data_IF_892255154825
#
_entry.id   IF_892255154825
#
_cell.length_a   1.000
_cell.length_b   1.000
_cell.length_c   1.000
_cell.angle_alpha   90.00
_cell.angle_beta   90.00
_cell.angle_gamma   90.00
#
_symmetry.space_group_name_H-M   'P 1'
#
loop_
_entity.id
_entity.type
_entity.pdbx_description
1 polymer ?
#
# COMPACT_ATOMS: atom_id res chain seq x y z
N UNK A 1 77.58 16.31 -12.87
CA UNK A 1 76.22 16.64 -12.02
C UNK A 1 75.19 15.90 -13.11
N UNK A 2 75.08 15.05 -12.62
CA UNK A 2 73.58 14.48 -13.42
C UNK A 2 72.23 15.23 -12.67
N UNK A 3 71.45 15.23 -13.48
CA UNK A 3 69.91 15.99 -13.23
C UNK A 3 69.50 14.23 -13.06
N UNK A 4 68.75 14.30 -12.13
CA UNK A 4 67.53 13.20 -12.28
C UNK A 4 66.63 13.22 -13.19
N UNK A 5 66.19 12.11 -13.49
CA UNK A 5 64.88 12.27 -14.64
C UNK A 5 63.80 12.54 -14.06
N UNK A 6 63.27 13.93 -14.95
CA UNK A 6 61.21 14.25 -14.10
C UNK A 6 60.33 13.07 -15.29
N UNK A 7 59.80 12.65 -14.20
CA UNK A 7 58.67 11.79 -13.93
C UNK A 7 57.74 12.55 -14.69
N UNK A 8 57.15 12.04 -16.09
CA UNK A 8 56.46 12.43 -17.23
C UNK A 8 54.91 12.55 -16.83
N UNK A 9 54.51 12.04 -16.13
CA UNK A 9 53.23 12.17 -15.11
C UNK A 9 53.09 12.05 -13.74
N UNK A 10 53.39 13.50 -13.43
CA UNK A 10 52.86 14.19 -12.33
C UNK A 10 52.06 14.92 -12.43
N UNK A 11 51.14 15.59 -11.52
CA UNK A 11 50.07 16.61 -11.88
C UNK A 11 50.87 18.01 -12.00
N UNK A 12 50.76 18.67 -12.64
CA UNK A 12 51.37 20.12 -12.94
C UNK A 12 51.24 21.21 -11.14
N UNK A 13 51.91 21.72 -10.54
CA UNK A 13 52.01 22.39 -9.61
C UNK A 13 50.91 23.69 -9.72
N UNK A 14 49.66 23.56 -8.84
CA UNK A 14 49.31 24.86 -8.43
C UNK A 14 47.69 24.88 -8.57
N UNK A 15 47.04 23.36 -8.68
CA UNK A 15 45.39 23.60 -8.74
C UNK A 15 44.94 23.28 -7.64
N UNK A 16 44.66 24.47 -6.37
CA UNK A 16 43.96 23.98 -5.30
C UNK A 16 42.62 23.57 -5.35
N UNK A 17 42.07 22.06 -4.78
CA UNK A 17 40.98 21.63 -4.13
C UNK A 17 39.80 22.51 -4.16
N UNK A 18 39.15 23.00 -5.90
CA UNK A 18 38.30 23.59 -5.36
C UNK A 18 37.35 22.42 -4.78
N UNK A 19 36.15 22.57 -3.80
CA UNK A 19 35.13 21.78 -3.15
C UNK A 19 33.87 22.31 -4.32
N UNK A 20 33.55 21.30 -5.38
CA UNK A 20 32.82 21.38 -6.18
C UNK A 20 31.90 19.99 -6.25
N UNK A 21 30.76 19.96 -5.42
CA UNK A 21 30.10 18.69 -5.80
C UNK A 21 29.74 18.07 -7.28
N UNK A 22 30.48 16.96 -7.95
CA UNK A 22 29.90 16.76 -8.90
C UNK A 22 27.73 16.58 -9.11
N UNK A 23 27.60 17.00 -9.72
CA UNK A 23 26.49 17.34 -10.02
C UNK A 23 26.43 16.26 -11.06
N UNK A 24 25.74 14.99 -10.47
CA UNK A 24 25.88 14.26 -11.82
C UNK A 24 24.49 14.37 -12.42
N UNK A 25 24.83 14.63 -13.90
CA UNK A 25 23.79 14.86 -14.82
C UNK A 25 23.48 13.15 -15.13
N UNK A 26 21.82 12.84 -15.33
CA UNK A 26 21.20 11.53 -15.56
C UNK A 26 21.93 11.19 -16.44
N UNK A 27 22.56 10.00 -16.86
CA UNK A 27 23.13 9.26 -17.66
C UNK A 27 21.64 8.64 -18.74
N UNK A 28 22.03 9.06 -19.87
CA UNK A 28 20.71 8.67 -20.67
C UNK A 28 20.81 6.94 -21.28
N UNK A 29 22.26 6.46 -20.68
CA UNK A 29 21.31 5.14 -20.85
C UNK A 29 21.25 4.46 -19.55
N UNK A 30 20.01 3.64 -19.64
CA UNK A 30 19.87 3.24 -17.87
C UNK A 30 20.31 1.88 -17.77
N UNK A 31 20.49 1.85 -17.05
CA UNK A 31 21.23 0.38 -15.94
C UNK A 31 21.30 -0.59 -16.79
N UNK A 32 22.57 -1.00 -17.23
CA UNK A 32 23.00 -2.29 -17.80
C UNK A 32 22.68 -3.37 -17.46
N UNK A 33 21.50 -4.66 -18.11
CA UNK A 33 21.42 -5.48 -17.93
C UNK A 33 22.80 -6.76 -17.29
N UNK A 34 23.32 -6.42 -15.92
CA UNK A 34 24.47 -7.54 -16.12
C UNK A 34 25.39 -6.92 -15.04
N UNK A 35 25.18 -5.84 -14.01
CA UNK A 35 25.96 -5.21 -13.17
C UNK A 35 25.69 -5.78 -11.91
N UNK A 36 26.42 -6.76 -11.84
CA UNK A 36 26.59 -7.26 -9.79
C UNK A 36 26.86 -6.46 -9.35
N UNK A 37 26.53 -6.37 -8.02
CA UNK A 37 26.80 -5.17 -7.32
C UNK A 37 28.33 -4.56 -7.10
N UNK A 38 28.98 -3.43 -7.35
CA UNK A 38 30.17 -3.30 -7.12
C UNK A 38 30.77 -3.20 -5.88
N UNK A 39 31.25 -3.64 -4.82
CA UNK A 39 31.94 -3.16 -3.77
C UNK A 39 32.66 -2.07 -3.92
N UNK A 40 31.46 -1.34 -2.61
CA UNK A 40 31.50 0.16 -2.78
C UNK A 40 30.37 1.12 -2.52
N UNK A 41 29.84 0.54 -3.63
CA UNK A 41 28.17 1.58 -3.92
C UNK A 41 27.38 1.10 -2.75
N UNK A 42 27.26 2.44 -1.97
CA UNK A 42 26.11 1.83 -1.20
C UNK A 42 24.96 2.49 -1.62
N UNK A 43 23.92 0.97 -0.94
CA UNK A 43 22.34 1.24 -1.88
C UNK A 43 21.46 2.58 -1.87
N UNK A 44 21.75 2.84 -2.97
CA UNK A 44 20.82 3.96 -3.11
C UNK A 44 19.32 3.72 -2.95
N UNK A 45 18.94 4.20 -1.28
CA UNK A 45 17.29 4.44 -1.31
C UNK A 45 16.92 5.53 -2.04
N UNK A 46 15.46 5.66 -2.17
CA UNK A 46 14.42 6.51 -2.72
C UNK A 46 14.47 8.14 -1.84
N UNK A 47 15.17 8.66 -2.34
CA UNK A 47 14.68 9.97 -1.06
C UNK A 47 13.40 10.65 -1.69
N UNK A 48 12.96 9.92 -2.59
CA UNK A 48 11.29 10.52 -2.31
C UNK A 48 9.98 9.15 -2.80
N UNK A 49 9.30 8.92 -1.62
CA UNK A 49 8.02 8.07 -2.17
C UNK A 49 8.11 8.14 -3.66
N UNK A 50 8.33 6.35 -4.19
CA UNK A 50 7.99 5.64 -5.44
C UNK A 50 6.03 5.81 -5.47
N UNK A 51 6.26 5.91 -7.03
CA UNK A 51 4.74 6.25 -7.43
C UNK A 51 4.18 5.15 -7.56
N UNK A 52 4.78 3.46 -7.25
CA UNK A 52 3.72 2.59 -6.78
C UNK A 52 3.05 3.09 -5.44
N UNK A 53 4.05 3.11 -4.70
CA UNK A 53 3.74 3.36 -3.21
C UNK A 53 2.39 4.80 -2.85
N UNK A 54 2.29 5.82 -3.48
CA UNK A 54 1.36 6.52 -3.36
C UNK A 54 0.40 6.24 -3.76
N UNK A 55 0.58 5.58 -5.52
CA UNK A 55 -0.82 4.97 -5.45
C UNK A 55 -1.48 3.84 -5.13
N UNK A 56 -0.75 3.08 -4.05
CA UNK A 56 -1.61 2.53 -3.11
C UNK A 56 -1.90 2.92 -1.93
N UNK A 57 -1.26 3.55 -1.57
CA UNK A 57 -1.71 4.97 -0.47
C UNK A 57 -3.43 5.51 -1.24
N UNK A 58 -3.58 5.91 -1.91
CA UNK A 58 -4.34 6.48 -2.94
C UNK A 58 -5.80 5.16 -2.62
N UNK A 59 -5.21 4.52 -3.55
CA UNK A 59 -6.27 3.26 -3.23
C UNK A 59 -6.69 2.65 -2.13
N UNK A 60 -5.64 2.79 -0.64
CA UNK A 60 -6.11 2.54 0.39
C UNK A 60 -7.28 3.58 0.92
N UNK A 61 -7.14 4.42 0.68
CA UNK A 61 -8.31 5.92 1.35
C UNK A 61 -9.40 5.66 0.16
N UNK A 62 -9.35 5.47 -0.87
CA UNK A 62 -10.77 5.30 -1.47
C UNK A 62 -11.16 4.01 -1.27
N UNK A 63 -10.39 2.81 -1.00
CA UNK A 63 -11.12 1.45 -0.30
C UNK A 63 -12.11 1.96 1.07
N UNK A 64 -11.30 2.82 2.22
CA UNK A 64 -11.72 3.10 3.55
C UNK A 64 -13.02 3.98 2.98
N UNK A 65 -13.05 5.52 1.79
CA UNK A 65 -13.93 5.76 1.34
C UNK A 65 -15.56 4.80 0.97
N UNK A 66 -15.26 4.04 0.28
CA UNK A 66 -16.05 3.39 -0.48
C UNK A 66 -17.00 2.14 1.17
N UNK A 67 -15.83 1.75 1.62
CA UNK A 67 -16.34 1.41 2.81
C UNK A 67 -17.29 1.99 3.92
N UNK A 68 -17.10 3.03 3.94
CA UNK A 68 -17.90 4.39 4.53
C UNK A 68 -19.30 4.74 4.31
N UNK A 69 -19.41 4.69 2.47
CA UNK A 69 -20.59 4.24 1.64
C UNK A 69 -21.33 2.86 1.88
N UNK A 70 -20.32 1.81 1.91
CA UNK A 70 -20.84 0.08 2.21
C UNK A 70 -21.74 0.48 3.79
N UNK A 71 -21.05 0.74 4.69
CA UNK A 71 -21.65 1.08 6.01
C UNK A 71 -23.06 1.74 6.01
N UNK A 72 -23.24 2.76 5.45
CA UNK A 72 -24.52 3.77 5.69
C UNK A 72 -25.77 2.58 4.71
N UNK A 73 -25.09 1.92 3.94
CA UNK A 73 -25.81 1.42 3.13
C UNK A 73 -25.90 -0.20 4.58
N UNK A 74 -25.32 -0.95 5.13
CA UNK A 74 -25.42 -1.37 5.56
C UNK A 74 -26.44 -1.27 7.23
N UNK A 75 -25.91 -0.18 7.45
CA UNK A 75 -26.84 0.24 8.67
C UNK A 75 -28.14 0.36 8.74
N UNK A 76 -28.53 1.09 7.22
CA UNK A 76 -29.56 1.25 6.56
C UNK A 76 -30.63 0.24 6.42
N UNK A 77 -29.79 -0.50 5.72
CA UNK A 77 -30.42 -2.31 5.80
C UNK A 77 -30.57 -3.28 7.31
N UNK A 78 -30.07 -3.12 8.14
CA UNK A 78 -30.02 -3.38 9.46
C UNK A 78 -31.55 -2.90 10.06
N UNK A 79 -31.57 -1.25 9.93
CA UNK A 79 -33.11 -0.82 10.09
C UNK A 79 -34.31 -1.40 9.68
N UNK A 80 -34.08 -1.53 8.16
CA UNK A 80 -35.11 -2.13 7.85
C UNK A 80 -35.43 -3.26 7.86
N UNK A 81 -34.77 -4.30 8.25
CA UNK A 81 -34.58 -5.45 9.07
C UNK A 81 -35.36 -5.81 10.43
N UNK A 82 -34.85 -4.60 10.63
CA UNK A 82 -34.96 -4.83 12.55
C UNK A 82 -36.80 -4.36 12.25
N UNK A 83 -37.01 -3.33 11.82
CA UNK A 83 -38.48 -3.26 11.38
C UNK A 83 -38.95 -4.09 10.90
N UNK A 84 -38.90 -4.72 10.13
CA UNK A 84 -39.70 -5.48 9.51
C UNK A 84 -39.86 -6.76 10.99
N UNK A 85 -39.07 -7.15 11.74
CA UNK A 85 -39.03 -8.06 12.67
C UNK A 85 -40.06 -7.22 13.77
N UNK A 86 -40.26 -6.40 13.81
CA UNK A 86 -41.09 -5.45 14.75
C UNK A 86 -42.21 -5.91 14.66
N UNK A 87 -42.75 -5.78 13.03
CA UNK A 87 -44.23 -5.89 12.50
C UNK A 87 -44.39 -7.21 12.40
N UNK A 88 -43.82 -8.32 12.51
CA UNK A 88 -44.12 -10.07 12.24
C UNK A 88 -45.16 -10.19 12.77
N UNK A 89 -46.11 -10.84 12.21
CA UNK A 89 -47.19 -11.08 13.17
C UNK A 89 -47.23 -12.27 14.32
N UNK A 90 -47.91 -11.94 15.29
CA UNK A 90 -48.12 -13.15 16.11
C UNK A 90 -48.12 -14.59 15.92
N UNK A 91 -48.61 -14.80 13.97
CA UNK A 91 -49.12 -16.11 13.26
C UNK A 91 -47.70 -16.28 12.75
N UNK A 92 -46.29 -15.57 12.78
CA UNK A 92 -45.66 -15.48 11.55
C UNK A 92 -44.75 -17.35 11.65
N UNK A 93 -44.53 -17.78 10.77
CA UNK A 93 -43.54 -18.91 10.98
C UNK A 93 -42.57 -19.19 11.31
N UNK A 94 -42.00 -19.98 12.52
CA UNK A 94 -40.87 -20.05 12.74
C UNK A 94 -39.58 -20.03 11.90
N UNK A 95 -39.64 -20.14 10.74
CA UNK A 95 -38.51 -20.22 9.50
C UNK A 95 -38.26 -18.19 9.32
N UNK A 96 -39.37 -17.79 8.91
CA UNK A 96 -39.61 -16.36 8.70
C UNK A 96 -39.24 -15.77 9.74
N UNK A 97 -39.18 -15.77 11.11
CA UNK A 97 -38.85 -15.19 12.19
C UNK A 97 -37.79 -15.43 12.43
N UNK A 98 -36.81 -16.83 12.12
CA UNK A 98 -35.19 -17.33 11.84
C UNK A 98 -34.80 -16.77 10.62
N UNK A 99 -35.39 -16.89 9.76
CA UNK A 99 -34.69 -15.59 8.31
C UNK A 99 -34.22 -13.99 8.89
N UNK A 100 -35.22 -13.67 9.61
CA UNK A 100 -34.92 -12.63 10.05
C UNK A 100 -34.10 -12.17 10.96
N UNK A 101 -34.17 -13.01 11.92
CA UNK A 101 -32.86 -13.06 12.56
C UNK A 101 -31.58 -13.12 12.59
N UNK A 102 -31.28 -14.37 11.20
CA UNK A 102 -30.00 -14.17 10.59
C UNK A 102 -29.83 -13.57 9.94
N UNK A 103 -30.32 -12.81 9.00
CA UNK A 103 -30.47 -11.40 8.52
C UNK A 103 -29.87 -10.48 8.96
N UNK A 104 -30.50 -10.16 10.54
CA UNK A 104 -29.84 -8.96 11.26
C UNK A 104 -28.30 -9.68 11.95
N UNK A 105 -27.82 -10.79 12.58
CA UNK A 105 -26.58 -11.13 12.37
C UNK A 105 -26.25 -11.34 11.51
N UNK A 106 -26.15 -11.41 10.23
CA UNK A 106 -25.20 -10.91 8.78
C UNK A 106 -25.36 -9.95 8.68
N UNK A 107 -25.80 -8.78 8.97
CA UNK A 107 -25.68 -7.39 8.59
C UNK A 107 -24.78 -6.92 9.67
N UNK A 108 -25.27 -7.27 10.81
CA UNK A 108 -23.91 -6.85 12.11
C UNK A 108 -22.38 -7.48 12.02
N UNK A 109 -22.26 -8.68 11.36
CA UNK A 109 -21.58 -9.08 10.94
C UNK A 109 -20.80 -8.53 9.63
N UNK A 110 -20.99 -7.40 8.91
CA UNK A 110 -20.38 -7.11 7.71
C UNK A 110 -20.12 -5.80 8.34
N UNK A 111 -21.03 -5.17 8.82
CA UNK A 111 -21.06 -4.01 9.50
C UNK A 111 -19.76 -3.83 10.65
N UNK A 112 -19.34 -4.84 11.44
CA UNK A 112 -18.24 -4.73 12.16
C UNK A 112 -16.89 -5.34 10.81
N UNK A 113 -17.12 -5.84 9.87
CA UNK A 113 -16.07 -6.64 9.37
C UNK A 113 -15.75 -4.92 8.43
N UNK A 114 -16.51 -4.18 7.80
CA UNK A 114 -16.28 -3.20 7.52
C UNK A 114 -15.97 -2.08 7.97
N UNK A 115 -16.19 -1.59 9.40
CA UNK A 115 -15.60 -0.85 10.38
C UNK A 115 -13.97 -1.45 10.19
N UNK A 116 -13.41 -2.70 10.97
CA UNK A 116 -12.21 -3.05 10.78
C UNK A 116 -11.06 -3.02 9.55
N UNK A 117 -12.18 -2.95 8.42
CA UNK A 117 -11.57 -2.70 7.22
C UNK A 117 -10.85 -1.94 6.73
N UNK A 118 -12.04 -0.62 7.19
CA UNK A 118 -11.43 0.85 6.93
C UNK A 118 -10.50 1.56 8.47
N UNK A 119 -10.63 0.74 9.19
CA UNK A 119 -9.84 0.94 10.30
C UNK A 119 -8.24 0.79 9.60
N UNK A 120 -8.22 -0.80 8.85
CA UNK A 120 -6.93 -1.06 8.81
C UNK A 120 -6.43 -0.20 7.33
N UNK A 121 -6.81 0.24 6.25
CA UNK A 121 -6.38 0.72 5.56
C UNK A 121 -6.50 1.87 5.46
N UNK A 122 -7.09 2.96 6.11
CA UNK A 122 -6.65 4.45 6.82
C UNK A 122 -5.35 4.30 7.36
N UNK A 123 -5.13 3.08 8.55
CA UNK A 123 -4.06 3.17 9.35
C UNK A 123 -2.56 2.36 8.63
N UNK A 124 -2.77 1.60 7.31
CA UNK A 124 -1.64 1.69 6.59
C UNK A 124 -1.61 2.72 5.39
N UNK A 125 -2.48 3.52 5.02
CA UNK A 125 -2.49 4.56 3.93
C UNK A 125 -1.59 5.40 5.00
N UNK A 126 -1.72 6.28 5.79
CA UNK A 126 -1.06 6.65 6.90
C UNK A 126 0.11 6.65 7.00
N UNK A 127 0.43 5.00 7.41
CA UNK A 127 1.85 4.48 7.80
C UNK A 127 2.64 4.46 6.56
N UNK A 128 1.92 4.46 5.36
CA UNK A 128 3.16 4.28 4.17
C UNK A 128 4.24 5.58 3.87
N UNK A 129 3.93 6.64 4.56
CA UNK A 129 4.97 7.87 4.81
C UNK A 129 6.08 7.84 5.24
N UNK A 130 5.67 6.84 6.25
CA UNK A 130 7.06 6.66 7.28
C UNK A 130 7.79 5.44 7.10
N UNK A 131 7.43 4.68 5.94
CA UNK A 131 8.20 3.00 5.61
C UNK A 131 8.12 2.53 6.79
N UNK A 132 8.69 1.20 6.37
CA UNK A 132 8.97 -0.11 7.52
C UNK A 132 8.50 -1.06 6.55
N UNK A 133 9.12 -2.87 6.88
CA UNK A 133 9.07 -3.51 6.48
C UNK A 133 7.58 -4.20 6.46
N UNK A 134 6.94 -3.70 8.12
CA UNK A 134 5.61 -4.34 8.33
C UNK A 134 4.72 -3.83 7.87
N UNK A 135 4.54 -2.23 7.57
CA UNK A 135 3.61 -1.71 7.11
C UNK A 135 3.62 -2.36 5.26
N UNK A 136 4.82 -2.18 4.72
CA UNK A 136 4.76 -3.21 2.81
C UNK A 136 3.89 -4.39 2.97
N UNK A 137 4.45 -4.99 4.11
CA UNK A 137 4.06 -6.71 4.59
C UNK A 137 2.28 -6.33 4.51
N UNK A 138 1.85 -5.42 5.45
CA UNK A 138 0.82 -5.31 6.16
C UNK A 138 -0.58 -4.72 5.20
N UNK A 139 0.61 -4.23 4.49
CA UNK A 139 -0.87 -3.52 3.24
C UNK A 139 -1.13 -4.52 1.89
N UNK A 140 -0.13 -5.97 2.01
CA UNK A 140 -0.26 -6.63 0.76
C UNK A 140 -1.44 -7.69 1.66
N UNK A 141 -0.69 -8.10 3.13
CA UNK A 141 -1.64 -9.24 3.64
C UNK A 141 -3.34 -8.35 3.72
N UNK A 142 -3.42 -6.95 3.65
CA UNK A 142 -4.49 -6.12 3.72
C UNK A 142 -5.69 -6.41 2.31
N UNK A 143 -4.64 -6.21 0.87
CA UNK A 143 -4.72 -6.19 -0.23
C UNK A 143 -5.36 -8.01 -0.55
N UNK A 144 -4.66 -8.81 0.10
CA UNK A 144 -5.28 -10.22 -0.04
C UNK A 144 -6.52 -10.59 0.64
N UNK A 145 -6.27 -10.15 1.82
CA UNK A 145 -7.77 -10.53 2.77
C UNK A 145 -9.42 -9.31 2.35
N UNK A 146 -8.83 -8.57 1.73
CA UNK A 146 -10.13 -7.28 1.02
C UNK A 146 -10.29 -8.57 -0.07
N UNK A 147 -9.12 -8.50 -0.98
CA UNK A 147 -9.51 -9.21 -2.28
C UNK A 147 -10.73 -10.76 -2.31
N UNK A 148 -9.96 -11.40 -1.46
CA UNK A 148 -10.79 -12.55 -0.70
C UNK A 148 -12.25 -12.20 0.05
N UNK A 149 -12.54 -11.02 0.51
CA UNK A 149 -14.11 -10.60 1.02
C UNK A 149 -14.51 -10.13 -0.20
N UNK A 150 -14.24 -9.51 -0.95
CA UNK A 150 -14.94 -9.04 -1.50
C UNK A 150 -15.42 -9.75 -3.11
N UNK A 151 -14.62 -10.96 -3.22
CA UNK A 151 -15.16 -11.99 -4.00
C UNK A 151 -16.44 -12.84 -3.20
N UNK A 152 -16.53 -12.64 -2.37
CA UNK A 152 -17.68 -13.27 -1.62
C UNK A 152 -19.29 -12.55 -2.06
N UNK A 153 -18.90 -11.38 -2.24
CA UNK A 153 -19.92 -10.55 -2.77
C UNK A 153 -19.91 -9.81 -3.72
N UNK A 154 -19.51 -11.01 -4.78
CA UNK A 154 -19.80 -10.71 -5.91
C UNK A 154 -21.55 -10.64 -6.99
N UNK A 155 -21.92 -9.57 -7.76
CA UNK A 155 -20.73 -8.66 -8.25
C UNK A 155 -20.37 -7.44 -7.51
N UNK A 156 -21.02 -7.26 -6.75
CA UNK A 156 -20.95 -5.78 -5.57
C UNK A 156 -19.48 -5.33 -5.15
N UNK A 157 -18.60 -6.60 -5.20
CA UNK A 157 -17.24 -6.89 -4.73
C UNK A 157 -16.57 -6.61 -5.78
N UNK A 158 -16.69 -6.75 -6.91
CA UNK A 158 -15.68 -6.18 -8.04
C UNK A 158 -14.74 -5.34 -8.33
N UNK A 159 -15.41 -3.94 -7.79
CA UNK A 159 -14.45 -2.71 -7.04
C UNK A 159 -13.52 -2.61 -6.56
N UNK A 160 -14.13 -3.50 -5.27
CA UNK A 160 -12.78 -3.86 -4.05
C UNK A 160 -11.89 -4.97 -4.34
N UNK A 161 -12.64 -6.05 -5.14
CA UNK A 161 -11.48 -6.98 -5.60
C UNK A 161 -10.38 -6.51 -6.33
N UNK A 162 -10.71 -5.68 -7.52
CA UNK A 162 -9.47 -5.00 -8.48
C UNK A 162 -8.50 -4.11 -7.61
N UNK A 163 -9.55 -2.93 -6.86
CA UNK A 163 -8.29 -2.25 -6.14
C UNK A 163 -7.66 -2.89 -5.17
N UNK A 164 -7.98 -3.96 -4.51
CA UNK A 164 -7.43 -4.88 -3.31
C UNK A 164 -5.68 -5.44 -4.18
N UNK A 165 -6.29 -6.20 -5.61
CA UNK A 165 -4.95 -6.69 -6.77
C UNK A 165 -4.23 -4.81 -6.79
N UNK A 166 -4.47 -4.10 -6.99
CA UNK A 166 -3.84 -2.95 -6.88
C UNK A 166 -2.74 -2.70 -6.05
N UNK A 167 -3.46 -3.01 -4.78
CA UNK A 167 -2.19 -2.36 -4.00
C UNK A 167 -1.63 -3.43 -3.88
N UNK A 168 -1.85 -4.85 -3.84
CA UNK A 168 -0.57 -5.64 -3.85
C UNK A 168 0.40 -5.62 -4.95
N UNK A 169 -0.33 -5.61 -6.19
CA UNK A 169 0.66 -5.64 -7.69
C UNK A 169 1.96 -3.85 -6.76
N UNK A 170 1.00 -3.35 -6.39
CA UNK A 170 2.24 -1.90 -6.56
C UNK A 170 2.82 -2.45 -5.29
N UNK A 171 2.79 -2.38 -4.29
CA UNK A 171 3.28 -2.60 -3.07
C UNK A 171 4.54 -3.90 -3.37
N UNK A 172 4.24 -5.07 -4.28
CA UNK A 172 5.27 -5.87 -4.69
C UNK A 172 6.72 -5.96 -5.18
N UNK A 173 6.06 -4.37 -5.52
CA UNK A 173 7.44 -3.67 -6.88
C UNK A 173 8.53 -3.98 -6.06
N UNK A 174 9.61 -3.67 -6.84
CA UNK A 174 10.96 -3.81 -5.88
C UNK A 174 11.23 -2.25 -5.35
N UNK A 175 11.25 -0.98 -5.93
CA UNK A 175 10.98 -0.08 -5.98
C UNK A 175 10.08 0.19 -4.51
N UNK A 176 9.18 -0.02 -4.50
CA UNK A 176 8.50 -0.15 -3.17
C UNK A 176 9.18 -0.39 -2.07
N UNK A 177 9.63 -2.23 -2.34
CA UNK A 177 10.72 -2.54 -0.85
C UNK A 177 11.91 -1.59 -0.68
N UNK A 178 12.34 -1.06 -1.83
CA UNK A 178 13.79 -0.10 -1.30
C UNK A 178 12.98 1.27 -0.21
N UNK A 179 11.99 1.67 -0.54
CA UNK A 179 11.49 2.52 -0.20
C UNK A 179 11.19 2.24 1.46
N UNK A 180 10.48 1.10 1.88
CA UNK A 180 10.28 0.48 3.32
C UNK A 180 11.39 -0.03 3.78
N UNK A 181 12.44 -0.99 2.97
CA UNK A 181 13.68 -1.21 3.71
C UNK A 181 14.25 0.05 4.58
N UNK A 182 14.64 1.23 3.76
CA UNK A 182 15.08 2.45 3.76
C UNK A 182 15.67 2.56 5.41
N UNK A 183 17.06 3.00 6.14
CA UNK A 183 17.51 3.59 7.18
C UNK A 183 16.49 4.84 7.99
N UNK A 184 16.11 4.75 9.35
CA UNK A 184 15.44 6.01 9.38
C UNK A 184 16.14 6.42 10.87
N UNK A 185 16.70 7.89 10.09
CA UNK A 185 17.56 8.36 10.98
C UNK A 185 16.71 9.49 12.02
#
# INVERSE_FOLDING_TARGET
MSYPPQNPYGPPPGQQPGYGYPQQQPSPYGPYPGGGPVPGMQPQYPAVMPGGVKAARAIMFVLAGLNVIGLIIAVMGLGSVSKAAHHTSPYASSDETSMLSLGKGVLIFIIVLIVIFSAVAITLALQCGNGGKGVRIGAIVFGIANTLVSLMTFPFGLVHTVLGILVIAFMSKDESNRWFVRPRY
#
